data_IF_863307460289
#
_entry.id   IF_863307460289
#
_cell.length_a   1.000
_cell.length_b   1.000
_cell.length_c   1.000
_cell.angle_alpha   90.00
_cell.angle_beta   90.00
_cell.angle_gamma   90.00
#
_symmetry.space_group_name_H-M   'P 1'
#
loop_
_entity.id
_entity.type
_entity.pdbx_description
1 polymer ?
#
# COMPACT_ATOMS: atom_id res chain seq x y z
N UNK A 1 5.48 18.75 0.13
CA UNK A 1 4.79 18.09 -0.75
C UNK A 1 3.77 19.85 -0.78
N UNK A 2 4.54 20.38 -2.03
CA UNK A 2 2.92 21.78 -1.90
C UNK A 2 1.40 21.65 -2.30
N UNK A 3 1.06 20.76 -3.13
CA UNK A 3 -0.29 20.77 -3.28
C UNK A 3 -1.03 19.71 -1.83
N UNK A 4 -0.07 18.74 -1.37
CA UNK A 4 -0.53 17.76 -0.44
C UNK A 4 -0.71 18.58 1.03
N UNK A 5 0.33 19.55 1.18
CA UNK A 5 -0.06 20.21 2.66
C UNK A 5 -1.16 21.68 2.45
N UNK A 6 -1.92 21.84 1.19
CA UNK A 6 -3.47 22.02 2.03
C UNK A 6 -4.93 21.47 1.84
N UNK A 7 -4.39 20.02 1.95
CA UNK A 7 -5.16 19.13 2.50
C UNK A 7 -5.37 19.00 3.80
N UNK A 8 -6.66 19.39 4.44
CA UNK A 8 -6.61 19.40 5.92
C UNK A 8 -6.20 17.97 6.39
N UNK A 9 -6.37 16.74 5.96
CA UNK A 9 -5.81 15.46 6.39
C UNK A 9 -4.66 14.95 4.96
N UNK A 10 -3.66 15.54 5.14
CA UNK A 10 -2.77 14.96 3.68
C UNK A 10 -2.18 13.47 4.05
N UNK A 11 -2.65 12.73 2.79
CA UNK A 11 -2.06 11.25 3.17
C UNK A 11 -1.47 10.78 1.77
N UNK A 12 -0.28 9.93 1.97
CA UNK A 12 0.19 9.14 0.74
C UNK A 12 0.12 7.57 1.13
N UNK A 13 0.13 6.79 -0.04
CA UNK A 13 -0.48 5.83 -0.22
C UNK A 13 0.31 5.10 -0.84
N UNK A 14 0.72 3.52 -0.67
CA UNK A 14 1.88 2.92 -1.41
C UNK A 14 0.95 1.60 -1.64
N UNK A 15 1.18 1.33 -2.94
CA UNK A 15 0.30 -0.73 -2.97
C UNK A 15 1.75 -1.16 -2.67
N UNK A 16 1.61 -2.47 -1.74
CA UNK A 16 2.14 -3.49 -1.04
C UNK A 16 1.97 -4.88 -2.01
N UNK A 17 2.99 -5.51 -1.89
CA UNK A 17 2.80 -7.26 -2.18
C UNK A 17 3.87 -7.57 -1.65
N UNK A 18 3.23 -9.02 -1.14
CA UNK A 18 3.48 -10.17 -0.23
C UNK A 18 4.89 -10.84 -1.28
N UNK A 19 6.40 -10.46 -1.93
CA UNK A 19 6.95 -11.05 -2.84
C UNK A 19 8.41 -11.77 -2.27
N UNK A 20 8.36 -11.71 -0.89
CA UNK A 20 10.08 -11.75 -0.34
C UNK A 20 10.09 -13.34 -0.18
N UNK A 21 10.11 -13.94 -1.70
CA UNK A 21 10.65 -15.48 -1.93
C UNK A 21 10.80 -15.68 -3.09
N UNK A 22 11.31 -16.91 -3.54
CA UNK A 22 11.81 -17.55 -4.72
C UNK A 22 10.89 -17.05 -5.80
N UNK A 23 11.77 -16.89 -6.78
CA UNK A 23 11.33 -16.42 -8.30
C UNK A 23 10.93 -15.01 -8.69
N UNK A 24 10.79 -14.03 -7.56
CA UNK A 24 10.74 -12.70 -7.78
C UNK A 24 11.80 -11.96 -7.67
N UNK A 25 12.82 -12.23 -7.40
CA UNK A 25 14.08 -11.49 -7.56
C UNK A 25 14.11 -10.20 -7.53
N UNK A 26 14.69 -9.04 -8.49
CA UNK A 26 14.79 -7.75 -8.21
C UNK A 26 13.19 -7.15 -8.05
N UNK A 27 12.03 -8.01 -8.49
CA UNK A 27 10.87 -7.22 -7.38
C UNK A 27 10.75 -7.39 -6.29
N UNK A 28 10.98 -8.52 -5.77
CA UNK A 28 11.15 -8.42 -4.31
C UNK A 28 11.82 -7.76 -3.31
N UNK A 29 12.75 -7.49 -4.16
CA UNK A 29 13.88 -6.20 -3.70
C UNK A 29 13.38 -4.78 -3.76
N UNK A 30 12.87 -4.64 -4.79
CA UNK A 30 12.05 -3.33 -5.08
C UNK A 30 10.85 -3.36 -4.22
N UNK A 31 9.88 -3.95 -3.63
CA UNK A 31 8.98 -4.02 -2.60
C UNK A 31 9.59 -3.90 -1.26
N UNK A 32 10.49 -4.24 -1.01
CA UNK A 32 11.27 -4.57 0.27
C UNK A 32 11.74 -2.92 0.66
N UNK A 33 12.38 -2.81 -0.92
CA UNK A 33 13.10 -1.22 -0.67
C UNK A 33 11.28 -0.31 -0.48
N UNK A 34 10.55 -0.29 -0.90
CA UNK A 34 9.13 0.22 -0.91
C UNK A 34 8.64 0.19 0.61
N UNK A 35 8.62 -0.58 1.42
CA UNK A 35 8.10 -1.04 2.69
C UNK A 35 8.98 -0.08 3.35
N UNK A 36 10.61 0.00 3.11
CA UNK A 36 11.49 0.58 4.00
C UNK A 36 11.33 2.01 3.65
N UNK A 37 10.74 2.13 2.41
CA UNK A 37 10.18 4.27 2.27
C UNK A 37 9.45 4.51 2.90
N UNK A 38 8.23 3.58 3.59
CA UNK A 38 6.91 3.72 4.01
C UNK A 38 7.37 4.80 5.28
N UNK A 39 8.37 3.68 6.17
CA UNK A 39 8.88 4.32 7.23
C UNK A 39 9.48 5.52 7.12
N UNK A 40 10.94 5.44 6.38
CA UNK A 40 10.99 6.83 6.57
C UNK A 40 10.23 7.98 6.25
N UNK A 41 9.36 8.09 4.89
CA UNK A 41 8.44 9.13 5.22
C UNK A 41 7.19 9.26 6.03
N UNK A 42 7.42 8.12 6.50
CA UNK A 42 6.23 8.49 8.05
C UNK A 42 6.86 9.02 9.30
N UNK A 43 8.49 8.95 9.62
CA UNK A 43 9.47 9.19 10.13
C UNK A 43 9.54 10.72 10.32
N UNK A 44 9.64 11.47 8.89
CA UNK A 44 9.85 12.58 8.06
C UNK A 44 8.69 13.30 8.44
N UNK A 45 7.66 12.50 8.20
CA UNK A 45 6.03 13.32 7.92
C UNK A 45 5.13 13.35 9.35
N UNK A 46 6.14 12.80 10.06
CA UNK A 46 5.03 12.22 11.48
C UNK A 46 4.28 13.96 12.20
N UNK A 47 3.33 13.41 13.02
CA UNK A 47 2.24 14.06 13.21
C UNK A 47 2.58 15.52 13.99
N UNK A 48 3.98 15.66 14.47
CA UNK A 48 4.33 16.40 15.25
C UNK A 48 5.69 17.25 14.28
N UNK A 49 5.85 16.97 13.26
CA UNK A 49 6.78 18.18 12.08
C UNK A 49 6.23 19.33 11.55
N UNK A 50 6.59 20.25 11.17
CA UNK A 50 6.31 21.30 10.32
C UNK A 50 5.10 20.96 9.40
N UNK A 51 4.73 19.87 9.10
CA UNK A 51 4.56 19.26 7.36
C UNK A 51 3.62 18.09 7.68
N UNK A 52 3.19 18.12 8.59
CA UNK A 52 2.67 16.37 8.86
C UNK A 52 1.75 15.26 7.47
N UNK A 53 2.16 14.39 7.21
CA UNK A 53 1.33 13.72 6.15
C UNK A 53 1.33 12.34 6.83
N UNK A 54 -0.01 11.78 6.43
CA UNK A 54 0.10 10.50 6.61
C UNK A 54 0.65 9.50 5.48
N UNK A 55 1.71 8.27 6.07
CA UNK A 55 1.50 7.29 4.91
C UNK A 55 1.20 6.06 5.42
N UNK A 56 0.76 5.41 4.36
CA UNK A 56 0.22 4.29 4.33
C UNK A 56 0.44 2.97 3.16
N UNK A 57 0.86 1.72 3.50
CA UNK A 57 0.76 0.71 2.91
C UNK A 57 -0.46 0.21 3.13
N UNK A 58 -0.85 -0.76 1.48
CA UNK A 58 -2.13 -1.76 1.32
C UNK A 58 -1.52 -2.65 0.63
N UNK A 59 -1.32 -3.96 1.05
CA UNK A 59 -1.30 -5.10 0.39
C UNK A 59 -2.96 -5.83 0.41
N UNK A 60 -3.24 -6.07 -1.26
CA UNK A 60 -4.87 -6.43 -1.32
C UNK A 60 -4.79 -8.02 -1.35
N UNK A 61 -3.43 -8.65 -1.01
CA UNK A 61 -3.46 -9.98 -1.89
C UNK A 61 -3.41 -10.65 -3.09
N UNK A 62 -3.94 -11.10 -3.78
CA UNK A 62 -4.38 -11.56 -4.82
C UNK A 62 -5.33 -10.87 -5.69
N UNK A 63 -5.35 -10.01 -6.72
CA UNK A 63 -6.45 -9.74 -7.30
C UNK A 63 -6.47 -9.99 -8.94
N UNK A 64 -7.86 -9.98 -9.65
CA UNK A 64 -7.79 -10.46 -10.56
C UNK A 64 -7.79 -9.65 -11.74
N UNK A 65 -6.07 -8.93 -12.34
CA UNK A 65 -5.49 -8.48 -13.18
C UNK A 65 -4.85 -9.14 -13.61
N UNK A 66 -4.79 -8.10 -15.25
CA UNK A 66 -3.83 -8.31 -16.29
C UNK A 66 -2.35 -8.78 -15.54
N UNK A 67 -1.85 -8.23 -14.43
CA UNK A 67 -0.99 -8.15 -14.26
C UNK A 67 -0.58 -9.84 -13.38
N UNK A 68 -1.27 -10.06 -12.68
CA UNK A 68 -1.40 -11.44 -12.05
C UNK A 68 -1.21 -12.51 -12.59
N UNK A 69 -2.45 -12.55 -13.97
CA UNK A 69 -2.31 -13.36 -15.28
C UNK A 69 -0.96 -13.29 -15.44
N UNK A 70 -0.64 -12.20 -16.17
CA UNK A 70 1.40 -12.59 -16.42
C UNK A 70 2.01 -13.28 -15.67
N UNK A 71 2.02 -13.24 -14.19
CA UNK A 71 2.64 -13.66 -13.08
C UNK A 71 2.57 -15.03 -12.95
N UNK A 72 0.78 -15.32 -12.71
CA UNK A 72 0.46 -16.42 -12.70
C UNK A 72 -0.21 -17.14 -13.51
N UNK A 73 0.32 -17.94 -14.75
CA UNK A 73 -0.58 -17.75 -15.98
C UNK A 73 -1.76 -19.26 -15.78
N UNK A 74 -0.71 -20.14 -14.72
CA UNK A 74 -1.79 -21.03 -14.35
C UNK A 74 -2.65 -21.22 -12.76
N UNK A 75 -3.07 -19.85 -12.81
CA UNK A 75 -4.21 -19.71 -12.04
C UNK A 75 -5.41 -20.14 -12.89
N UNK A 76 -6.62 -20.24 -12.27
CA UNK A 76 -8.08 -20.07 -12.78
C UNK A 76 -8.31 -18.66 -13.21
N UNK A 77 -9.35 -18.78 -13.85
CA UNK A 77 -9.59 -17.31 -14.27
C UNK A 77 -10.59 -16.65 -13.41
N UNK A 78 -10.85 -17.59 -12.74
CA UNK A 78 -12.20 -16.82 -11.57
C UNK A 78 -11.47 -16.95 -10.02
N UNK A 79 -10.03 -17.57 -10.10
CA UNK A 79 -9.38 -17.53 -8.43
C UNK A 79 -9.44 -16.77 -7.73
N UNK A 80 -9.83 -15.26 -7.53
CA UNK A 80 -9.48 -14.22 -7.16
C UNK A 80 -10.17 -13.05 -7.60
N UNK A 81 -11.01 -12.28 -6.32
CA UNK A 81 -11.78 -10.79 -6.86
C UNK A 81 -11.37 -9.75 -8.07
N UNK A 82 -12.37 -9.08 -8.40
CA UNK A 82 -12.19 -8.13 -9.19
C UNK A 82 -11.63 -6.90 -8.44
N UNK A 83 -10.40 -6.25 -8.91
CA UNK A 83 -10.16 -4.72 -8.08
C UNK A 83 -11.33 -3.99 -7.43
N UNK A 84 -12.39 -3.83 -8.03
CA UNK A 84 -13.82 -3.37 -7.37
C UNK A 84 -14.11 -3.76 -5.88
N UNK A 85 -13.91 -4.87 -5.76
CA UNK A 85 -14.35 -5.74 -4.54
C UNK A 85 -12.87 -5.70 -3.19
N UNK A 86 -12.02 -5.55 -3.54
CA UNK A 86 -10.81 -4.95 -2.65
C UNK A 86 -10.35 -4.03 -2.25
N UNK A 87 -11.30 -2.94 -2.55
CA UNK A 87 -11.10 -1.22 -2.28
C UNK A 87 -11.34 -0.69 -1.04
N UNK A 88 -11.78 -1.39 0.12
CA UNK A 88 -12.48 -1.65 1.67
C UNK A 88 -10.92 -1.09 1.87
N UNK A 89 -9.67 -1.60 2.32
CA UNK A 89 -8.60 -0.73 2.72
C UNK A 89 -7.85 0.61 2.45
N UNK A 90 -8.28 0.25 1.18
CA UNK A 90 -7.56 1.87 0.79
C UNK A 90 -8.48 3.23 0.87
N UNK A 91 -10.03 2.79 1.12
CA UNK A 91 -10.60 3.57 1.89
C UNK A 91 -11.27 3.58 3.16
N UNK A 92 -10.66 3.14 3.80
CA UNK A 92 -10.40 3.21 5.46
C UNK A 92 -9.04 4.29 5.27
N UNK A 93 -8.20 3.43 4.67
CA UNK A 93 -6.47 4.57 4.84
C UNK A 93 -6.49 5.73 4.59
N UNK A 94 -7.32 6.01 3.14
CA UNK A 94 -7.23 7.65 2.94
C UNK A 94 -8.13 8.41 4.03
N UNK A 95 -9.61 7.40 4.43
CA UNK A 95 -10.70 8.07 4.88
C UNK A 95 -10.01 8.78 6.60
N UNK A 96 -10.87 9.51 7.57
CA UNK A 96 -11.32 10.53 8.03
C UNK A 96 -10.79 9.00 9.54
N UNK A 97 -11.00 7.95 9.51
CA UNK A 97 -11.06 6.73 10.70
C UNK A 97 -9.44 6.24 10.72
N UNK A 98 -8.64 6.68 9.29
CA UNK A 98 -7.15 6.22 9.61
C UNK A 98 -6.25 7.28 9.97
N UNK A 99 -7.11 8.65 10.65
CA UNK A 99 -6.46 10.00 11.23
C UNK A 99 -5.27 9.66 12.40
N UNK A 100 -4.23 10.53 12.42
CA UNK A 100 -3.33 10.13 13.53
C UNK A 100 -2.49 8.60 13.45
N UNK A 101 -2.78 7.86 12.26
CA UNK A 101 -2.62 6.28 12.06
C UNK A 101 -1.50 6.60 10.54
N UNK A 102 -0.05 6.12 11.44
CA UNK A 102 1.52 6.68 10.35
C UNK A 102 2.51 6.30 11.09
N UNK A 103 3.10 5.39 10.45
CA UNK A 103 3.05 4.34 9.19
C UNK A 103 1.50 3.53 9.55
N UNK A 104 0.62 3.63 8.57
CA UNK A 104 -0.56 2.33 8.49
C UNK A 104 -0.12 1.14 7.63
N UNK A 105 0.50 0.65 7.56
CA UNK A 105 0.19 -1.04 7.09
C UNK A 105 -1.02 -2.05 7.44
N UNK A 106 -1.70 -2.07 6.03
CA UNK A 106 -2.80 -3.25 5.93
C UNK A 106 -2.29 -4.38 4.68
N UNK A 107 -2.87 -5.61 5.19
CA UNK A 107 -2.34 -6.69 4.18
C UNK A 107 -2.69 -8.11 4.66
N UNK A 108 -2.99 -8.88 4.14
CA UNK A 108 -3.52 -9.75 4.57
C UNK A 108 -2.18 -10.69 4.72
N UNK A 109 -1.82 -11.12 6.12
CA UNK A 109 -1.64 -12.27 6.96
C UNK A 109 -1.00 -11.52 8.64
N UNK A 110 -2.28 -11.12 9.34
CA UNK A 110 -2.70 -10.82 10.47
C UNK A 110 -4.04 -9.95 10.90
#
# INVERSE_FOLDING_TARGET
MPLLHKAPDPVVGFSLQQVSRAYWGAFAMAKAGQQALIGILADEYRADSAHPVRVFGVDTGPVLTPGRRLHYPGEAADAHPQPERVTGPYLYAVGPEAKGRSPLLLGGDG
#
